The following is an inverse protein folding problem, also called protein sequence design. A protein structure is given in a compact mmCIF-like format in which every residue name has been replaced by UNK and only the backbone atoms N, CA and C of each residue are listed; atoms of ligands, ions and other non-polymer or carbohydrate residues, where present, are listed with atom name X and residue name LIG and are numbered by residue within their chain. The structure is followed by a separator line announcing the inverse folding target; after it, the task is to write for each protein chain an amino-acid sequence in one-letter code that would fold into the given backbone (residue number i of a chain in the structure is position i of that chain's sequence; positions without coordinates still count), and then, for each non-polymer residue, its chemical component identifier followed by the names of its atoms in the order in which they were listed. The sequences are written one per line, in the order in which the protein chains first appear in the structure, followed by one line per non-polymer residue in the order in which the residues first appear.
data_IF_121148728694
#
_entry.id   IF_121148728694
#
_cell.length_a   1.000
_cell.length_b   1.000
_cell.length_c   1.000
_cell.angle_alpha   90.00
_cell.angle_beta   90.00
_cell.angle_gamma   90.00
#
_symmetry.space_group_name_H-M   'P 1'
#
loop_
_entity.id
_entity.type
_entity.pdbx_description
1 polymer ?
#
# COMPACT_ATOMS: atom_id res chain seq x y z
N UNK A 1 5.92 -8.68 18.59
CA UNK A 1 6.75 -9.98 17.92
C UNK A 1 7.75 -10.13 19.47
N UNK A 2 7.19 -11.34 19.96
CA UNK A 2 8.12 -12.08 20.82
C UNK A 2 8.53 -13.08 20.42
N UNK A 3 9.62 -13.02 19.75
CA UNK A 3 10.71 -13.84 19.22
C UNK A 3 11.97 -13.12 18.04
N UNK A 4 12.72 -13.65 17.39
CA UNK A 4 13.79 -13.62 16.59
C UNK A 4 13.09 -12.77 15.22
N UNK A 5 11.69 -12.99 15.00
CA UNK A 5 11.17 -12.46 13.59
C UNK A 5 10.80 -10.79 13.97
N UNK A 6 11.52 -10.62 13.14
CA UNK A 6 11.34 -8.68 12.83
C UNK A 6 10.28 -8.46 11.66
N UNK A 7 10.48 -9.15 10.64
CA UNK A 7 9.42 -8.99 9.77
C UNK A 7 8.16 -10.21 9.37
N UNK A 8 7.09 -9.94 8.82
CA UNK A 8 6.16 -11.25 8.63
C UNK A 8 5.55 -10.36 7.28
N UNK A 9 5.28 -11.26 6.09
CA UNK A 9 4.50 -11.13 5.02
C UNK A 9 3.43 -12.39 4.75
N UNK A 10 2.74 -12.04 4.48
CA UNK A 10 1.27 -12.65 4.02
C UNK A 10 0.52 -11.98 2.98
N UNK A 11 -0.32 -13.04 2.38
CA UNK A 11 -1.15 -12.76 1.16
C UNK A 11 -2.56 -12.85 1.68
N UNK A 12 -3.45 -12.21 1.64
CA UNK A 12 -4.81 -11.97 1.30
C UNK A 12 -5.14 -11.82 0.04
N UNK A 13 -5.96 -13.44 -0.39
CA UNK A 13 -6.19 -12.98 -2.05
C UNK A 13 -8.24 -12.41 -1.87
N UNK A 14 -8.46 -12.53 -3.46
CA UNK A 14 -9.77 -12.34 -4.01
C UNK A 14 -9.86 -10.83 -4.57
N UNK A 15 -9.32 -10.27 -4.63
CA UNK A 15 -9.06 -8.79 -5.37
C UNK A 15 -9.36 -8.72 -6.33
N UNK A 16 -8.37 -9.49 -7.45
CA UNK A 16 -8.53 -9.77 -8.48
C UNK A 16 -9.81 -10.20 -9.47
N UNK A 17 -10.74 -8.68 -9.26
CA UNK A 17 -12.35 -8.75 -9.50
C UNK A 17 -12.55 -8.38 -11.23
N UNK A 18 -13.51 -8.65 -11.76
CA UNK A 18 -13.14 -8.15 -13.41
C UNK A 18 -14.89 -7.78 -13.32
N UNK A 19 -15.92 -8.48 -12.39
CA UNK A 19 -17.57 -8.04 -12.58
C UNK A 19 -17.69 -7.70 -11.42
N UNK A 20 -19.19 -7.33 -10.57
CA UNK A 20 -19.37 -7.50 -9.70
C UNK A 20 -18.88 -6.95 -8.63
N UNK A 21 -17.93 -5.87 -8.88
CA UNK A 21 -17.05 -5.30 -7.70
C UNK A 21 -17.53 -5.04 -6.68
N UNK A 22 -18.41 -4.57 -6.30
CA UNK A 22 -19.41 -3.70 -5.14
C UNK A 22 -19.50 -4.74 -4.11
N UNK A 23 -19.87 -5.96 -4.80
CA UNK A 23 -20.01 -7.28 -3.80
C UNK A 23 -18.66 -7.65 -3.27
N UNK A 24 -17.74 -7.84 -4.10
CA UNK A 24 -16.50 -8.42 -3.83
C UNK A 24 -15.29 -7.44 -2.67
N UNK A 25 -15.05 -6.35 -3.40
CA UNK A 25 -14.49 -5.47 -2.81
C UNK A 25 -15.09 -5.34 -1.20
N UNK A 26 -16.20 -5.20 -1.13
CA UNK A 26 -16.93 -5.41 0.58
C UNK A 26 -16.20 -6.46 1.13
N UNK A 27 -16.54 -7.73 0.48
CA UNK A 27 -15.68 -8.42 1.54
C UNK A 27 -14.52 -8.32 1.39
N UNK A 28 -13.92 -8.39 0.39
CA UNK A 28 -12.28 -8.33 1.07
C UNK A 28 -11.72 -6.99 1.64
N UNK A 29 -12.55 -5.91 1.75
CA UNK A 29 -12.30 -5.13 2.57
C UNK A 29 -12.77 -5.25 4.09
N UNK A 30 -13.63 -5.98 4.19
CA UNK A 30 -13.97 -6.59 5.35
C UNK A 30 -13.01 -7.76 6.16
N UNK A 31 -12.25 -8.77 5.13
CA UNK A 31 -11.48 -9.32 5.76
C UNK A 31 -10.11 -9.02 5.94
N UNK A 32 -9.62 -7.63 4.65
CA UNK A 32 -8.48 -6.32 5.30
C UNK A 32 -8.61 -6.16 6.74
N UNK A 33 -9.90 -5.71 7.23
CA UNK A 33 -10.00 -4.46 8.19
C UNK A 33 -10.13 -5.71 9.76
N UNK A 34 -10.49 -6.72 9.53
CA UNK A 34 -10.42 -8.19 10.80
C UNK A 34 -8.91 -8.81 10.81
N UNK A 35 -8.32 -8.72 9.48
CA UNK A 35 -6.63 -9.08 9.45
C UNK A 35 -5.89 -8.14 10.49
N UNK A 36 -5.95 -6.60 10.10
CA UNK A 36 -5.39 -5.79 10.85
C UNK A 36 -5.57 -5.40 12.43
N UNK A 37 -7.23 -5.68 12.27
CA UNK A 37 -7.55 -5.86 13.74
C UNK A 37 -7.27 -6.56 14.99
N UNK A 38 -7.25 -8.06 13.89
CA UNK A 38 -6.74 -9.19 14.95
C UNK A 38 -4.34 -8.71 14.87
N UNK A 39 -4.56 -8.75 13.85
CA UNK A 39 -3.03 -7.85 14.11
C UNK A 39 -2.59 -7.19 15.57
N UNK A 40 -3.71 -5.82 15.62
CA UNK A 40 -3.44 -5.14 16.99
C UNK A 40 -3.88 -5.90 17.99
N UNK A 41 -4.56 -6.74 17.85
CA UNK A 41 -5.28 -7.19 19.55
C UNK A 41 -3.70 -8.72 19.96
N UNK A 42 -3.83 -8.85 18.83
CA UNK A 42 -2.25 -10.18 19.22
C UNK A 42 -0.60 -9.74 19.08
N UNK A 43 -0.67 -8.25 18.60
CA UNK A 43 0.80 -7.75 18.78
C UNK A 43 0.74 -7.04 20.08
N UNK A 44 -0.45 -6.44 21.13
CA UNK A 44 -0.87 -5.95 21.73
C UNK A 44 0.19 -4.99 22.28
N UNK A 45 1.07 -5.01 22.98
CA UNK A 45 2.44 -3.94 23.37
C UNK A 45 3.20 -3.67 21.82
N UNK A 46 3.16 -4.65 21.26
CA UNK A 46 4.41 -4.58 20.07
C UNK A 46 3.74 -3.69 18.99
N UNK A 47 2.14 -3.60 19.23
CA UNK A 47 1.73 -3.08 18.07
C UNK A 47 2.40 -1.44 18.10
N UNK A 48 2.58 -0.85 19.07
CA UNK A 48 3.16 0.57 19.03
C UNK A 48 4.45 0.85 18.52
N UNK A 49 5.19 -0.40 18.28
CA UNK A 49 6.51 -0.43 17.39
C UNK A 49 6.27 -1.20 16.40
N UNK A 50 4.92 -1.57 15.76
CA UNK A 50 4.83 -2.23 14.65
C UNK A 50 4.05 -1.40 13.55
N UNK A 51 4.87 -1.27 12.17
CA UNK A 51 3.65 -0.95 10.83
C UNK A 51 3.22 -2.03 10.21
N UNK A 52 2.00 -2.00 9.82
CA UNK A 52 1.79 -2.84 8.88
C UNK A 52 1.59 -1.92 7.52
N UNK A 53 1.77 -2.63 6.35
CA UNK A 53 1.81 -2.48 4.50
C UNK A 53 1.02 -3.12 4.24
N UNK A 54 0.03 -2.55 3.73
CA UNK A 54 -0.42 -3.56 2.38
C UNK A 54 -0.45 -2.80 1.11
N UNK A 55 -0.06 -3.72 0.32
CA UNK A 55 0.94 -3.25 -1.22
C UNK A 55 -0.40 -4.13 -2.14
N UNK A 56 -0.80 -3.40 -3.55
CA UNK A 56 -0.64 -4.23 -4.25
C UNK A 56 -0.33 -4.10 -5.36
N UNK A 57 -0.03 -5.35 -6.38
CA UNK A 57 0.53 -5.48 -7.72
C UNK A 57 0.41 -5.18 -8.38
N UNK A 58 -1.08 -4.26 -8.77
CA UNK A 58 -1.58 -3.14 -10.22
C UNK A 58 -2.85 -2.55 -9.62
N UNK A 59 -3.07 -1.94 -10.33
CA UNK A 59 -4.21 -0.75 -10.34
C UNK A 59 -5.79 -1.00 -11.06
N UNK A 60 -6.36 -0.36 -11.55
CA UNK A 60 -7.41 -0.84 -12.30
C UNK A 60 -7.71 0.15 -13.37
N UNK A 61 -8.30 0.06 -14.25
CA UNK A 61 -8.71 1.01 -15.79
C UNK A 61 -9.77 2.39 -14.57
N UNK A 62 -9.28 3.13 -14.80
CA UNK A 62 -10.52 4.27 -14.53
C UNK A 62 -11.55 4.43 -15.07
N UNK A 63 -11.72 3.62 -16.21
CA UNK A 63 -13.10 3.08 -16.45
C UNK A 63 -13.57 1.96 -16.68
N UNK A 64 -15.02 1.75 -16.48
CA UNK A 64 -15.53 0.88 -16.73
C UNK A 64 -15.63 -0.31 -17.69
N UNK A 65 -15.54 -1.75 -17.60
CA UNK A 65 -15.39 -2.63 -18.95
C UNK A 65 -16.41 -3.00 -19.50
N UNK A 66 -16.63 -3.96 -20.43
CA UNK A 66 -18.09 -4.14 -21.03
C UNK A 66 -18.62 -5.30 -20.57
N UNK A 67 -18.12 -5.66 -18.88
CA UNK A 67 -18.48 -6.55 -18.25
C UNK A 67 -19.32 -5.79 -17.30
N UNK A 68 -19.49 -4.41 -16.77
CA UNK A 68 -19.88 -3.79 -15.98
C UNK A 68 -18.80 -3.73 -14.25
N UNK A 69 -17.73 -4.11 -15.13
CA UNK A 69 -16.63 -4.46 -13.91
C UNK A 69 -15.24 -3.27 -14.63
N UNK A 70 -13.69 -3.55 -13.84
CA UNK A 70 -12.63 -3.01 -14.66
C UNK A 70 -11.75 -4.07 -15.19
N UNK A 71 -10.98 -3.52 -15.89
CA UNK A 71 -9.55 -4.21 -16.32
C UNK A 71 -8.45 -4.27 -15.18
N UNK A 72 -7.07 -4.70 -15.17
CA UNK A 72 -5.92 -4.39 -15.12
C UNK A 72 -5.43 -2.83 -15.50
N UNK A 73 -5.36 -2.29 -15.06
CA UNK A 73 -4.65 -0.60 -14.79
C UNK A 73 -3.49 -0.32 -13.87
N UNK A 74 -3.09 0.94 -13.60
CA UNK A 74 -1.92 1.49 -13.13
C UNK A 74 -2.41 1.91 -12.22
N UNK A 75 -1.85 2.67 -11.35
CA UNK A 75 -2.21 3.63 -10.33
C UNK A 75 -3.00 2.52 -8.73
N UNK A 76 -2.74 2.73 -7.64
CA UNK A 76 -2.85 2.47 -6.46
C UNK A 76 -3.05 2.64 -5.53
N UNK A 77 -3.28 1.99 -4.57
CA UNK A 77 -3.25 2.66 -3.25
C UNK A 77 -2.39 1.67 -1.91
N UNK A 78 -1.73 2.26 -1.14
CA UNK A 78 -1.27 1.61 -0.50
C UNK A 78 -1.82 1.84 1.10
N UNK A 79 -2.54 1.12 1.78
CA UNK A 79 -2.94 0.95 3.47
C UNK A 79 -1.58 0.83 4.14
N UNK A 80 -1.78 1.78 5.44
CA UNK A 80 -0.83 1.91 6.27
C UNK A 80 -1.11 1.77 7.78
N UNK A 81 -1.28 0.86 8.71
CA UNK A 81 -1.69 0.56 9.60
C UNK A 81 -0.60 0.22 10.97
N UNK A 82 -0.71 1.03 12.14
CA UNK A 82 0.34 0.27 13.11
C UNK A 82 0.73 1.51 14.34
N UNK A 83 0.84 1.53 15.11
CA UNK A 83 1.26 2.59 16.57
C UNK A 83 2.49 2.88 16.13
N UNK A 84 3.44 2.78 15.30
CA UNK A 84 4.45 3.57 15.14
C UNK A 84 4.27 4.43 13.74
N UNK A 85 2.98 5.07 13.79
CA UNK A 85 2.97 5.82 12.18
C UNK A 85 2.23 6.86 12.98
N UNK A 86 2.25 7.19 12.44
CA UNK A 86 1.45 8.74 12.66
C UNK A 86 0.44 8.80 11.10
N UNK A 87 -0.23 8.36 12.12
CA UNK A 87 -2.00 8.14 11.11
C UNK A 87 -2.48 9.02 10.93
N UNK A 88 -4.13 9.01 10.57
CA UNK A 88 -5.40 9.80 10.26
C UNK A 88 -5.10 10.99 9.37
N UNK A 89 -4.05 10.12 7.84
CA UNK A 89 -3.49 11.01 6.83
C UNK A 89 -4.10 10.45 6.17
N UNK A 90 -4.43 10.98 4.57
CA UNK A 90 -4.29 10.53 3.26
C UNK A 90 -3.00 11.44 2.94
N UNK A 91 -2.06 10.37 2.36
CA UNK A 91 -0.79 10.70 1.55
C UNK A 91 -0.97 10.90 -0.16
N UNK A 92 -0.42 11.29 -0.71
CA UNK A 92 -0.08 11.37 -2.33
C UNK A 92 -0.63 12.60 -2.98
N UNK A 93 0.15 12.38 -4.10
CA UNK A 93 -0.55 13.47 -5.39
C UNK A 93 -1.48 13.07 -5.41
N UNK A 94 -3.01 13.59 -5.64
CA UNK A 94 -4.11 13.36 -6.88
C UNK A 94 -3.83 13.85 -7.98
N UNK A 95 -4.01 12.86 -9.31
CA UNK A 95 -3.79 13.70 -10.41
C UNK A 95 -5.26 14.06 -11.07
N UNK A 96 -6.03 13.60 -10.34
CA UNK A 96 -7.72 13.53 -11.14
C UNK A 96 -7.79 12.96 -11.98
N UNK A 97 -9.17 12.67 -12.57
CA UNK A 97 -9.89 11.62 -13.39
C UNK A 97 -10.10 12.05 -14.66
N UNK A 98 -9.68 13.74 -15.04
CA UNK A 98 -10.07 13.89 -16.61
C UNK A 98 -9.31 13.40 -17.44
N UNK A 99 -10.04 13.26 -18.77
CA UNK A 99 -9.12 12.14 -19.47
C UNK A 99 -7.92 12.79 -19.82
N UNK A 100 -7.43 14.36 -19.69
CA UNK A 100 -5.80 14.69 -19.92
C UNK A 100 -4.64 14.14 -18.84
N UNK A 101 -5.46 14.00 -17.32
CA UNK A 101 -4.87 13.35 -16.49
C UNK A 101 -4.66 11.76 -16.23
N UNK A 102 -5.07 10.90 -17.32
CA UNK A 102 -4.98 9.46 -17.18
C UNK A 102 -3.73 9.51 -18.12
N UNK A 103 -3.15 8.11 -17.20
CA UNK A 103 -2.22 7.40 -17.95
C UNK A 103 -2.50 6.82 -18.98
N UNK A 104 -1.83 7.34 -20.38
CA UNK A 104 -2.31 6.77 -21.56
C UNK A 104 -3.92 6.83 -22.27
N UNK A 105 -4.45 7.98 -21.33
CA UNK A 105 -6.13 8.17 -21.18
C UNK A 105 -6.56 7.12 -21.04
N UNK A 106 -5.99 6.36 -20.17
CA UNK A 106 -7.38 5.10 -19.95
C UNK A 106 -6.87 4.69 -18.41
N UNK A 107 -5.70 4.90 -17.61
CA UNK A 107 -5.57 4.40 -16.02
C UNK A 107 -5.36 5.45 -15.48
N UNK A 108 -5.09 5.35 -13.94
CA UNK A 108 -4.90 6.46 -13.24
C UNK A 108 -3.66 6.66 -13.16
N UNK A 109 -3.01 8.05 -13.12
CA UNK A 109 -1.45 8.24 -13.63
C UNK A 109 -0.77 7.56 -11.87
N UNK A 110 0.13 7.23 -12.18
CA UNK A 110 1.16 6.79 -11.04
C UNK A 110 2.04 7.76 -10.59
N UNK A 111 1.95 8.25 -9.60
CA UNK A 111 2.17 9.52 -8.98
C UNK A 111 3.56 8.90 -8.25
N UNK A 112 4.10 7.72 -7.84
CA UNK A 112 4.72 7.31 -6.93
C UNK A 112 5.14 5.87 -7.39
N UNK A 113 6.06 5.07 -6.85
CA UNK A 113 6.34 3.91 -6.67
C UNK A 113 6.48 3.68 -4.93
N UNK A 114 5.52 2.79 -5.49
CA UNK A 114 4.81 1.63 -3.93
C UNK A 114 6.32 1.47 -3.24
N UNK A 115 7.80 0.77 -3.89
CA UNK A 115 8.32 0.82 -2.96
C UNK A 115 9.24 1.84 -1.92
N UNK A 116 8.86 3.14 -2.82
CA UNK A 116 9.30 4.32 -1.52
C UNK A 116 8.52 3.91 -0.45
N UNK A 117 6.99 3.80 -0.22
CA UNK A 117 6.59 3.84 1.03
C UNK A 117 7.46 2.55 2.26
N UNK A 118 7.40 1.67 1.40
CA UNK A 118 8.27 -0.06 2.49
C UNK A 118 9.72 1.12 2.51
N UNK A 119 10.57 1.24 1.42
CA UNK A 119 11.81 2.15 2.12
C UNK A 119 11.74 2.69 3.06
N UNK A 120 10.91 3.93 3.61
CA UNK A 120 10.68 4.79 4.65
C UNK A 120 10.60 4.02 5.60
N UNK A 121 9.20 2.58 5.43
CA UNK A 121 9.55 2.25 6.74
C UNK A 121 10.58 1.37 7.32
N UNK A 122 11.28 0.82 6.22
CA UNK A 122 13.17 -0.08 6.47
C UNK A 122 14.01 1.32 7.34
N UNK A 123 13.95 2.25 6.77
CA UNK A 123 14.73 3.27 7.36
C UNK A 123 13.98 3.60 8.59
N UNK A 124 13.20 3.79 9.33
CA UNK A 124 12.51 4.79 10.06
C UNK A 124 12.85 3.13 11.28
N UNK A 125 12.41 2.15 11.05
CA UNK A 125 11.81 0.96 11.58
C UNK A 125 13.49 0.27 12.06
N UNK A 126 13.72 0.30 11.05
CA UNK A 126 15.05 -0.55 11.17
C UNK A 126 16.50 -0.05 11.03
N UNK A 127 16.55 1.55 10.36
CA UNK A 127 17.52 2.18 10.43
C UNK A 127 18.46 1.93 8.97
N UNK A 128 18.06 1.10 8.22
CA UNK A 128 18.33 1.05 6.91
C UNK A 128 19.17 2.55 6.29
N UNK A 129 20.15 2.93 5.76
CA UNK A 129 20.63 4.05 5.24
C UNK A 129 19.61 4.07 3.52
N UNK A 130 19.96 5.36 3.07
CA UNK A 130 18.94 5.61 2.14
C UNK A 130 19.88 5.05 1.22
N UNK A 131 20.92 5.07 1.02
CA UNK A 131 22.20 4.35 0.01
C UNK A 131 21.34 2.88 -0.29
N UNK A 132 21.45 2.18 1.01
CA UNK A 132 21.45 0.70 1.04
C UNK A 132 20.21 0.27 0.45
N UNK A 133 18.74 1.27 1.03
CA UNK A 133 17.62 1.39 0.26
C UNK A 133 17.82 1.62 -1.56
N UNK A 134 18.47 2.43 -1.93
CA UNK A 134 18.31 2.65 -3.34
C UNK A 134 19.11 1.62 -4.00
N UNK A 135 20.36 1.68 -3.80
CA UNK A 135 21.50 0.89 -4.28
C UNK A 135 20.95 -0.81 -4.29
N UNK A 136 20.73 -1.30 -3.06
CA UNK A 136 21.05 -2.92 -2.87
C UNK A 136 19.76 -3.46 -2.67
N UNK A 137 18.62 -2.78 -1.98
CA UNK A 137 16.83 -3.65 -1.56
C UNK A 137 16.44 -3.43 -2.77
N UNK A 138 16.44 -1.62 -3.53
CA UNK A 138 15.54 -1.37 -4.40
C UNK A 138 16.51 -0.70 -5.75
N UNK A 139 16.67 -1.26 -6.07
CA UNK A 139 18.22 -0.71 -7.05
C UNK A 139 17.01 -0.06 -7.87
N UNK A 140 17.40 1.05 -8.67
CA UNK A 140 16.44 2.19 -9.06
C UNK A 140 15.65 2.83 -8.69
N UNK A 141 15.14 2.72 -7.13
CA UNK A 141 14.31 3.68 -6.37
C UNK A 141 15.03 5.05 -6.11
N UNK A 142 14.05 6.10 -6.62
CA UNK A 142 14.16 7.68 -5.85
C UNK A 142 13.56 7.39 -4.10
N UNK A 143 13.84 7.43 -3.45
CA UNK A 143 12.87 7.51 -1.92
C UNK A 143 12.73 8.60 -1.90
N UNK A 144 13.07 9.35 -2.99
CA UNK A 144 12.20 11.14 -2.83
C UNK A 144 12.32 11.96 -1.55
N UNK A 145 11.24 12.60 -1.07
CA UNK A 145 11.09 13.54 0.31
C UNK A 145 10.81 12.20 1.40
N UNK A 146 10.96 12.69 2.64
CA UNK A 146 10.01 11.62 3.82
C UNK A 146 8.96 12.49 3.77
N UNK A 147 7.81 11.14 3.63
CA UNK A 147 6.75 11.58 3.82
C UNK A 147 6.47 11.90 5.63
N UNK A 148 7.02 11.80 6.38
CA UNK A 148 6.95 11.78 7.58
C UNK A 148 5.90 10.53 8.07
N UNK A 149 5.94 9.65 7.81
CA UNK A 149 5.23 8.06 8.36
C UNK A 149 5.15 7.93 9.38
N UNK A 150 6.00 7.60 10.17
CA UNK A 150 6.76 7.24 11.69
C UNK A 150 6.82 8.59 12.60
N UNK A 151 6.58 7.79 14.22
CA UNK A 151 6.10 8.82 15.33
C UNK A 151 7.86 9.10 15.18
#
# INVERSE_FOLDING_TARGET
LRGETRIASFSIGGWDTHGNQANFLGRALGRLSDTIITLREGLAQDWDRTAVICLTEFGRTARENGTRGTDHGTGGAVLLAGGALRGGRVLGDWPGLDESDLYAGRDLMPTRDVRAHAGWLMRGLFGFDRAVIEGAVFPGLDLGADPGLLL
#
